data_IF_918670964285
#
_entry.id   IF_918670964285
#
_cell.length_a   1.000
_cell.length_b   1.000
_cell.length_c   1.000
_cell.angle_alpha   90.00
_cell.angle_beta   90.00
_cell.angle_gamma   90.00
#
_symmetry.space_group_name_H-M   'P 1'
#
loop_
_entity.id
_entity.type
_entity.pdbx_description
1 polymer ?
#
# COMPACT_ATOMS: atom_id res chain seq x y z
N UNK A 1 -16.76 -11.75 -0.68
CA UNK A 1 -15.39 -11.31 -0.43
C UNK A 1 -15.18 -10.19 -1.17
N UNK A 2 -14.51 -9.20 -0.57
CA UNK A 2 -14.04 -8.00 -1.09
C UNK A 2 -12.34 -8.69 -1.40
N UNK A 3 -12.07 -7.36 -2.07
CA UNK A 3 -10.85 -7.58 -2.84
C UNK A 3 -9.92 -6.10 -2.37
N UNK A 4 -8.94 -5.65 -2.14
CA UNK A 4 -8.28 -4.92 -1.81
C UNK A 4 -6.87 -4.59 -2.46
N UNK A 5 -6.90 -3.20 -3.09
CA UNK A 5 -5.26 -3.26 -3.59
C UNK A 5 -4.43 -2.34 -2.18
N UNK A 6 -3.42 -2.89 -1.99
CA UNK A 6 -2.38 -1.76 -1.04
C UNK A 6 -1.06 -2.13 -2.31
N UNK A 7 -0.41 -0.94 -1.42
CA UNK A 7 0.65 -0.49 -2.05
C UNK A 7 1.59 -0.29 -0.97
N UNK A 8 2.69 -1.12 -1.12
CA UNK A 8 3.48 -0.97 0.12
C UNK A 8 4.51 -0.33 -0.48
N UNK A 9 4.94 0.84 0.03
CA UNK A 9 5.83 2.31 -0.06
C UNK A 9 7.40 1.58 0.04
N UNK A 10 7.85 2.39 -1.04
CA UNK A 10 9.74 1.79 -0.74
C UNK A 10 10.59 1.95 0.36
N UNK A 11 10.05 2.50 1.23
CA UNK A 11 10.80 2.45 2.58
C UNK A 11 10.19 0.84 3.10
N UNK A 12 8.91 0.31 3.10
CA UNK A 12 9.25 -0.93 3.24
C UNK A 12 9.88 -1.61 2.77
N UNK A 13 10.52 -1.59 1.39
CA UNK A 13 11.22 -2.86 1.00
C UNK A 13 12.80 -2.22 1.51
N UNK A 14 12.90 -1.11 1.38
CA UNK A 14 14.70 -0.34 2.09
C UNK A 14 14.74 -1.02 3.56
N UNK A 15 13.73 -0.72 4.42
CA UNK A 15 13.96 -1.74 5.55
C UNK A 15 13.77 -2.73 5.38
N UNK A 16 13.18 -3.32 4.65
CA UNK A 16 13.47 -5.05 5.09
C UNK A 16 12.14 -5.87 5.52
N UNK A 17 10.96 -4.87 5.08
CA UNK A 17 9.74 -5.46 6.38
C UNK A 17 9.05 -5.88 5.48
N UNK A 18 8.39 -6.01 4.00
CA UNK A 18 8.02 -6.78 3.29
C UNK A 18 7.23 -8.25 3.72
N UNK A 19 8.20 -8.92 3.83
CA UNK A 19 8.07 -10.20 4.52
C UNK A 19 7.14 -10.23 5.86
N UNK A 20 7.50 -9.28 6.68
CA UNK A 20 6.36 -8.93 7.98
C UNK A 20 5.26 -8.64 7.66
N UNK A 21 4.91 -7.48 6.64
CA UNK A 21 3.62 -7.14 6.46
C UNK A 21 2.54 -7.85 5.68
N UNK A 22 3.65 -9.06 4.87
CA UNK A 22 2.54 -9.63 4.02
C UNK A 22 2.51 -11.13 5.21
N UNK A 23 2.91 -11.48 6.04
CA UNK A 23 3.00 -12.07 7.32
C UNK A 23 1.87 -11.89 7.98
N UNK A 24 1.71 -10.63 7.99
CA UNK A 24 0.57 -10.54 9.02
C UNK A 24 -0.62 -9.92 8.55
N UNK A 25 -0.65 -9.90 7.33
CA UNK A 25 -2.01 -9.63 6.73
C UNK A 25 -2.53 -10.95 6.61
N UNK A 26 -1.50 -12.32 6.34
CA UNK A 26 -2.55 -13.41 6.12
C UNK A 26 -2.25 -14.18 7.39
N UNK A 27 -1.68 -13.88 8.77
CA UNK A 27 -1.69 -14.04 9.95
C UNK A 27 -3.51 -13.87 10.16
N UNK A 28 -4.26 -12.43 9.80
CA UNK A 28 -5.46 -11.98 9.21
C UNK A 28 -6.52 -12.69 8.98
N UNK A 29 -5.95 -13.57 8.21
CA UNK A 29 -6.98 -14.75 7.39
C UNK A 29 -7.34 -14.25 5.95
N UNK A 30 -6.41 -13.02 5.52
CA UNK A 30 -6.36 -12.18 4.42
C UNK A 30 -5.37 -13.39 3.25
N UNK A 31 -6.50 -13.42 2.24
CA UNK A 31 -5.60 -14.30 1.16
C UNK A 31 -4.64 -13.53 0.36
N UNK A 32 -3.85 -13.60 -0.07
CA UNK A 32 -2.38 -12.68 -1.40
C UNK A 32 -3.24 -13.27 -2.52
N UNK A 33 -3.69 -12.14 -3.57
CA UNK A 33 -4.17 -13.02 -4.82
C UNK A 33 -3.53 -12.62 -5.88
N UNK A 34 -2.64 -12.35 -5.42
CA UNK A 34 -1.72 -10.97 -6.62
C UNK A 34 -0.67 -10.10 -6.26
N UNK A 35 0.58 -9.97 -6.60
CA UNK A 35 1.66 -9.30 -6.20
C UNK A 35 2.79 -8.75 -7.56
N UNK A 36 3.34 -7.40 -7.21
CA UNK A 36 4.04 -7.24 -8.25
C UNK A 36 4.89 -6.42 -7.47
N UNK A 37 6.27 -6.26 -8.22
CA UNK A 37 7.16 -5.28 -7.55
C UNK A 37 7.30 -4.22 -8.67
N UNK A 38 7.13 -3.01 -8.88
CA UNK A 38 7.03 -2.31 -9.48
C UNK A 38 8.15 -0.82 -9.11
N UNK A 39 8.75 -0.85 -10.18
CA UNK A 39 9.47 1.11 -10.50
C UNK A 39 8.64 1.83 -10.23
N UNK A 40 7.90 2.81 -9.62
CA UNK A 40 7.62 4.02 -10.11
C UNK A 40 8.32 5.25 -10.57
N UNK A 41 7.52 5.72 -11.76
CA UNK A 41 8.41 6.83 -12.85
C UNK A 41 7.48 8.37 -12.53
N UNK A 42 8.03 9.31 -12.66
CA UNK A 42 7.26 10.46 -12.36
C UNK A 42 5.84 10.55 -13.15
N UNK A 43 5.67 10.40 -14.35
CA UNK A 43 4.08 9.60 -15.17
C UNK A 43 3.09 9.26 -14.56
N UNK A 44 3.80 8.09 -13.79
CA UNK A 44 3.08 7.22 -13.14
C UNK A 44 2.27 8.06 -11.91
N UNK A 45 3.37 8.70 -11.13
CA UNK A 45 2.90 9.46 -10.14
C UNK A 45 2.17 10.77 -10.28
N UNK A 46 2.53 11.42 -11.53
CA UNK A 46 1.37 12.69 -11.73
C UNK A 46 0.02 12.19 -12.06
N UNK A 47 0.04 10.98 -13.05
CA UNK A 47 -1.51 10.59 -13.12
C UNK A 47 -2.21 10.44 -11.79
N UNK A 48 -1.04 9.65 -10.72
CA UNK A 48 -1.92 9.11 -9.66
C UNK A 48 -2.17 10.72 -8.76
N UNK A 49 -1.62 10.85 -8.47
CA UNK A 49 -1.41 12.14 -7.63
C UNK A 49 -1.87 13.64 -8.37
N UNK A 50 -2.72 13.50 -9.47
CA UNK A 50 -2.92 14.78 -9.87
C UNK A 50 -3.48 16.00 -9.40
N UNK A 51 -4.36 15.48 -8.40
CA UNK A 51 -4.87 16.32 -7.27
C UNK A 51 -3.82 16.80 -6.39
N UNK A 52 -2.43 16.46 -6.33
CA UNK A 52 -1.03 17.23 -5.57
C UNK A 52 -0.44 17.65 -6.26
N UNK A 53 -0.47 17.66 -7.39
CA UNK A 53 0.88 18.29 -8.63
C UNK A 53 1.33 19.91 -8.18
N UNK A 54 0.10 20.31 -8.13
CA UNK A 54 0.40 21.82 -7.27
C UNK A 54 0.83 22.52 -5.86
N UNK A 55 1.14 21.30 -5.28
CA UNK A 55 1.60 21.21 -3.78
C UNK A 55 3.21 21.38 -3.21
N UNK A 56 2.57 22.39 -2.42
CA UNK A 56 4.72 22.27 -2.29
C UNK A 56 5.40 21.00 -1.83
N UNK A 57 4.98 20.27 -1.29
CA UNK A 57 5.26 18.95 -0.38
C UNK A 57 5.39 17.41 -1.97
N UNK A 58 4.82 17.87 -2.95
CA UNK A 58 4.59 17.23 -4.19
C UNK A 58 6.08 16.98 -4.58
N UNK A 59 7.20 17.21 -5.01
CA UNK A 59 8.59 17.16 -4.84
C UNK A 59 9.36 16.23 -4.14
N UNK A 60 8.65 16.44 -2.66
CA UNK A 60 9.34 15.08 -1.79
C UNK A 60 8.77 14.13 -1.95
N UNK A 61 7.22 14.24 -1.98
CA UNK A 61 6.05 13.11 -2.28
C UNK A 61 6.63 11.98 -3.21
N UNK A 62 7.32 12.60 -4.49
CA UNK A 62 7.68 12.21 -5.68
C UNK A 62 8.71 11.09 -5.20
N UNK A 63 9.90 11.88 -4.80
CA UNK A 63 11.55 11.38 -4.71
C UNK A 63 11.28 10.73 -3.29
N UNK A 64 10.04 10.23 -2.76
CA UNK A 64 10.04 9.51 -1.80
C UNK A 64 9.58 7.78 -2.17
N UNK A 65 8.29 8.06 -3.21
CA UNK A 65 7.80 6.98 -3.89
C UNK A 65 8.45 6.76 -4.98
N UNK A 66 9.92 7.27 -5.48
CA UNK A 66 10.64 6.80 -6.87
C UNK A 66 12.07 6.04 -6.06
N UNK A 67 12.42 6.43 -4.78
CA UNK A 67 13.51 6.09 -4.27
C UNK A 67 13.74 4.46 -4.18
N UNK A 68 12.84 3.93 -4.14
CA UNK A 68 13.33 1.99 -4.56
C UNK A 68 12.00 1.61 -5.16
N UNK A 69 11.76 0.61 -6.08
CA UNK A 69 10.18 -0.31 -6.07
C UNK A 69 9.47 -0.34 -4.92
N UNK A 70 8.17 -0.41 -5.00
CA UNK A 70 7.24 -0.54 -4.16
C UNK A 70 6.40 -1.94 -4.42
N UNK A 71 5.58 -2.87 -3.75
CA UNK A 71 4.96 -3.76 -4.07
C UNK A 71 3.13 -3.23 -3.79
N UNK A 72 3.09 -3.75 -5.02
CA UNK A 72 1.20 -3.68 -5.55
C UNK A 72 0.85 -5.19 -4.83
N UNK A 73 0.32 -5.14 -4.10
CA UNK A 73 -0.24 -6.72 -3.68
C UNK A 73 -1.71 -6.30 -3.38
N UNK A 74 -2.49 -6.84 -4.04
CA UNK A 74 -4.10 -7.38 -4.17
C UNK A 74 -4.71 -8.52 -3.41
N UNK A 75 -5.03 -8.13 -1.49
CA UNK A 75 -5.50 -9.08 -0.90
C UNK A 75 -7.21 -9.26 -0.81
N UNK A 76 -7.56 -10.53 -0.81
CA UNK A 76 -9.31 -10.94 -0.65
C UNK A 76 -8.97 -11.37 1.11
N UNK A 77 -10.72 -11.14 1.00
CA UNK A 77 -11.16 -11.52 2.24
C UNK A 77 -12.58 -11.05 2.66
N UNK A 78 -13.11 -11.54 3.67
CA UNK A 78 -14.08 -10.70 4.20
C UNK A 78 -13.89 -9.33 4.94
N UNK A 79 -14.76 -8.22 4.69
CA UNK A 79 -14.33 -6.83 5.13
C UNK A 79 -12.31 -6.28 4.94
N UNK A 80 -12.30 -6.99 4.18
CA UNK A 80 -10.72 -6.61 3.52
C UNK A 80 -9.97 -5.60 3.59
N UNK A 81 -11.40 -4.55 3.14
CA UNK A 81 -11.10 -2.97 2.78
C UNK A 81 -10.55 -2.63 4.36
N UNK A 82 -11.58 -2.59 5.57
CA UNK A 82 -11.41 -2.48 7.01
C UNK A 82 -10.57 -3.31 7.49
N UNK A 83 -10.10 -4.79 7.64
CA UNK A 83 -9.45 -5.35 8.16
C UNK A 83 -7.94 -4.80 7.57
N UNK A 84 -7.24 -4.22 6.65
CA UNK A 84 -6.25 -3.72 5.87
C UNK A 84 -6.17 -2.06 6.34
N UNK A 85 -7.24 -1.33 6.72
CA UNK A 85 -6.92 -0.13 6.92
C UNK A 85 -6.85 0.02 8.45
N UNK A 86 -7.57 -1.06 9.38
CA UNK A 86 -7.21 -1.47 10.67
C UNK A 86 -6.20 -1.44 10.90
N UNK A 87 -5.15 -2.43 10.08
CA UNK A 87 -3.71 -2.81 10.40
C UNK A 87 -2.92 -1.65 9.82
N UNK A 88 -2.74 -0.78 8.94
CA UNK A 88 -2.71 -0.08 8.49
C UNK A 88 -1.92 1.21 9.24
N UNK A 89 -3.09 1.11 10.72
CA UNK A 89 -3.22 2.47 11.79
C UNK A 89 -3.60 3.57 10.93
N UNK A 90 -4.15 3.61 9.77
CA UNK A 90 -4.95 4.89 9.27
C UNK A 90 -3.91 6.16 9.47
N UNK A 91 -4.34 7.05 10.76
CA UNK A 91 -3.65 8.54 10.91
C UNK A 91 -2.43 7.64 12.12
N UNK A 92 -2.16 7.36 12.49
CA UNK A 92 -1.10 6.63 13.73
C UNK A 92 -0.55 5.97 13.83
N UNK A 93 0.73 6.34 13.88
CA UNK A 93 1.50 5.21 13.84
C UNK A 93 1.89 4.01 15.32
N UNK A 94 1.20 4.96 16.12
CA UNK A 94 0.66 4.10 17.56
C UNK A 94 -0.03 2.50 17.75
N UNK A 95 -1.07 2.75 16.80
CA UNK A 95 -2.03 1.95 16.36
C UNK A 95 -1.62 1.06 15.37
N UNK A 96 -0.88 1.36 14.50
CA UNK A 96 0.09 0.67 12.99
C UNK A 96 0.51 -0.33 13.81
N UNK A 97 0.02 -1.77 12.61
CA UNK A 97 1.49 -2.90 12.97
C UNK A 97 2.45 -2.62 12.51
N UNK A 98 3.51 -2.70 13.18
CA UNK A 98 5.17 -2.74 13.11
C UNK A 98 5.69 -2.80 11.50
N UNK A 99 5.71 -1.50 10.59
CA UNK A 99 6.01 -1.77 9.59
C UNK A 99 5.07 -1.23 8.24
N UNK A 100 4.08 -1.47 8.98
CA UNK A 100 2.52 -0.56 8.38
C UNK A 100 2.63 1.18 8.21
N UNK A 101 3.46 1.79 8.78
CA UNK A 101 3.47 3.00 8.60
C UNK A 101 4.13 3.50 7.24
N UNK A 102 4.82 2.27 6.63
CA UNK A 102 5.49 2.20 5.07
C UNK A 102 4.08 2.04 4.15
N UNK A 103 3.03 1.84 4.45
CA UNK A 103 2.30 1.71 3.52
C UNK A 103 1.59 2.84 2.74
N UNK A 104 1.41 3.56 1.60
CA UNK A 104 1.00 4.25 0.71
C UNK A 104 -0.38 4.82 0.86
N UNK A 105 -0.94 3.43 0.67
CA UNK A 105 -2.81 3.52 0.29
C UNK A 105 -3.05 1.96 0.62
N UNK A 106 -4.58 2.49 0.69
CA UNK A 106 -5.31 1.45 0.45
C UNK A 106 -6.21 1.72 -0.46
N UNK A 107 -6.61 1.20 -2.11
CA UNK A 107 -7.78 1.04 -2.54
C UNK A 107 -9.36 0.47 -2.01
N UNK A 108 -9.97 1.31 -2.37
CA UNK A 108 -11.75 1.03 -2.47
C UNK A 108 -11.82 -0.22 -2.91
N UNK A 109 -12.56 -0.90 -2.22
CA UNK A 109 -12.87 -2.69 -2.65
C UNK A 109 -13.57 -2.75 -3.97
N UNK A 110 -13.01 -3.56 -4.71
CA UNK A 110 -12.96 -4.13 -5.94
C UNK A 110 -13.88 -5.28 -6.10
N UNK A 111 -14.84 -4.66 -6.82
CA UNK A 111 -15.94 -6.23 -6.55
C UNK A 111 -15.08 -7.35 -7.50
N UNK A 112 -15.65 -8.23 -7.73
CA UNK A 112 -14.93 -9.76 -7.96
C UNK A 112 -15.68 -9.60 -9.52
N UNK A 113 -15.15 -9.30 -10.67
CA UNK A 113 -15.25 -9.71 -12.19
C UNK A 113 -15.34 -10.87 -11.98
N UNK A 114 -15.87 -11.58 -12.26
CA UNK A 114 -15.09 -12.92 -12.76
C UNK A 114 -15.39 -12.63 -15.07
#
# INVERSE_FOLDING_TARGET
MERTLVILKPGCLQRGLIGEVISRFEKRGLKLVAMKMVQLDEEILKVHYAHLLDRPFFPWLRDGMMAAPVILCCWEGYSAVQVVRDMAGATRASKAVPGTALLAFVAPAMSRTT
#
